data_IF_030546402982
#
_entry.id   IF_030546402982
#
_cell.length_a   1.000
_cell.length_b   1.000
_cell.length_c   1.000
_cell.angle_alpha   90.00
_cell.angle_beta   90.00
_cell.angle_gamma   90.00
#
_symmetry.space_group_name_H-M   'P 1'
#
loop_
_entity.id
_entity.type
_entity.pdbx_description
1 polymer ?
#
# COMPACT_ATOMS: atom_id res chain seq x y z
N UNK A 1 -3.87 3.09 17.77
CA UNK A 1 -4.39 2.47 16.31
C UNK A 1 -5.46 1.03 16.80
N UNK A 2 -4.92 0.12 17.24
CA UNK A 2 -6.01 -1.19 17.89
C UNK A 2 -7.28 -0.98 18.00
N UNK A 3 -7.72 -0.02 19.39
CA UNK A 3 -9.03 0.41 19.83
C UNK A 3 -9.78 0.94 18.16
N UNK A 4 -9.50 1.69 17.75
CA UNK A 4 -10.48 2.44 16.84
C UNK A 4 -10.73 1.07 16.02
N UNK A 5 -9.36 0.59 15.15
CA UNK A 5 -9.51 -0.68 14.06
C UNK A 5 -10.55 -1.77 14.82
N UNK A 6 -10.57 -2.41 15.77
CA UNK A 6 -11.33 -2.98 16.52
C UNK A 6 -12.87 -2.65 16.14
N UNK A 7 -12.99 -1.43 16.78
CA UNK A 7 -14.06 -0.47 16.86
C UNK A 7 -15.29 -0.65 15.30
N UNK A 8 -14.37 0.20 14.46
CA UNK A 8 -14.95 -0.09 13.15
C UNK A 8 -14.88 -1.06 12.44
N UNK A 9 -14.10 -2.02 12.67
CA UNK A 9 -14.56 -3.39 12.18
C UNK A 9 -15.46 -3.95 12.82
N UNK A 10 -15.64 -4.49 13.78
CA UNK A 10 -16.98 -4.48 14.79
C UNK A 10 -18.21 -3.98 13.82
N UNK A 11 -18.32 -2.87 13.64
CA UNK A 11 -19.05 -1.79 13.04
C UNK A 11 -19.39 -2.02 11.71
N UNK A 12 -18.20 -2.36 11.24
CA UNK A 12 -18.62 -2.58 9.63
C UNK A 12 -18.81 -3.87 9.52
N UNK A 13 -18.81 -4.79 10.14
CA UNK A 13 -19.05 -6.51 10.16
C UNK A 13 -20.44 -6.69 10.94
N UNK A 14 -21.01 -5.61 11.68
CA UNK A 14 -22.69 -5.51 12.12
C UNK A 14 -23.24 -4.99 11.07
N UNK A 15 -23.14 -4.52 9.98
CA UNK A 15 -23.28 -3.77 8.94
C UNK A 15 -23.24 -4.98 7.58
N UNK A 16 -23.00 -5.99 7.97
CA UNK A 16 -22.86 -7.11 6.71
C UNK A 16 -21.12 -6.96 6.14
N UNK A 17 -20.67 -5.94 6.39
CA UNK A 17 -19.15 -5.63 5.08
C UNK A 17 -18.20 -6.50 6.32
N UNK A 18 -17.18 -6.93 4.79
CA UNK A 18 -16.09 -7.52 5.52
C UNK A 18 -14.67 -6.27 5.34
N UNK A 19 -14.10 -6.95 6.12
CA UNK A 19 -13.18 -5.53 6.46
C UNK A 19 -11.54 -6.38 5.79
N UNK A 20 -11.46 -5.00 4.98
CA UNK A 20 -9.80 -5.05 4.04
C UNK A 20 -8.74 -4.01 5.01
N UNK A 21 -7.82 -4.07 6.11
CA UNK A 21 -6.69 -3.23 6.29
C UNK A 21 -6.02 -2.82 5.20
N UNK A 22 -5.98 -1.45 5.09
CA UNK A 22 -5.10 -0.89 3.74
C UNK A 22 -3.63 -0.51 4.16
N UNK A 23 -2.93 -1.30 4.21
CA UNK A 23 -1.24 -1.11 4.48
C UNK A 23 -0.82 0.15 3.74
N UNK A 24 -0.15 0.79 4.56
CA UNK A 24 0.25 2.05 4.28
C UNK A 24 1.48 2.06 3.95
N UNK A 25 2.60 2.84 3.63
CA UNK A 25 3.75 2.88 3.50
C UNK A 25 5.10 3.36 4.27
N UNK A 26 6.25 3.38 4.24
CA UNK A 26 6.90 4.61 4.89
C UNK A 26 7.11 6.21 3.92
N UNK A 27 7.30 6.69 4.56
CA UNK A 27 7.53 8.12 3.77
C UNK A 27 9.07 8.06 3.08
N UNK A 28 9.40 8.87 1.86
CA UNK A 28 9.85 9.00 1.47
C UNK A 28 11.68 9.97 2.06
N UNK A 29 12.88 9.49 2.01
CA UNK A 29 14.01 9.71 3.16
C UNK A 29 13.74 11.22 3.01
N UNK A 30 13.52 11.95 1.92
CA UNK A 30 13.29 13.67 1.43
C UNK A 30 12.21 13.99 2.60
N UNK A 31 11.22 13.33 3.32
CA UNK A 31 10.06 13.75 4.22
C UNK A 31 10.27 14.39 5.47
N UNK A 32 9.95 15.94 5.58
CA UNK A 32 10.59 16.55 7.15
C UNK A 32 9.36 15.51 8.20
N UNK A 33 8.42 14.89 8.03
CA UNK A 33 7.81 13.79 9.20
C UNK A 33 8.98 12.90 9.56
N UNK A 34 9.87 12.16 8.74
CA UNK A 34 11.03 11.22 9.26
C UNK A 34 11.49 11.95 9.99
N UNK A 35 12.20 12.87 9.63
CA UNK A 35 13.26 14.35 11.08
C UNK A 35 11.98 14.07 12.81
N UNK A 36 10.80 14.77 11.92
CA UNK A 36 10.25 14.97 13.18
C UNK A 36 10.07 13.81 14.08
N UNK A 37 10.07 12.43 13.25
CA UNK A 37 10.24 11.67 14.12
C UNK A 37 11.56 10.88 14.78
N UNK A 38 12.55 11.53 13.99
CA UNK A 38 14.06 10.64 14.11
C UNK A 38 13.93 9.21 13.88
N UNK A 39 13.44 9.21 12.44
CA UNK A 39 12.83 7.46 11.97
C UNK A 39 13.13 7.70 10.86
N UNK A 40 13.87 6.55 10.66
CA UNK A 40 14.14 6.23 8.66
C UNK A 40 12.91 5.65 8.73
N UNK A 41 13.15 5.35 6.79
CA UNK A 41 12.11 4.50 6.16
C UNK A 41 12.17 2.91 6.16
N UNK A 42 13.07 2.84 7.03
CA UNK A 42 13.23 1.20 6.66
C UNK A 42 12.62 0.63 8.16
N UNK A 43 12.84 1.70 8.68
CA UNK A 43 11.87 1.33 10.17
C UNK A 43 10.56 1.72 10.54
N UNK A 44 10.63 3.03 9.72
CA UNK A 44 9.05 3.68 9.17
C UNK A 44 8.06 2.00 8.52
N UNK A 45 9.03 1.48 7.67
CA UNK A 45 8.02 0.63 7.00
C UNK A 45 8.70 -1.06 7.72
N UNK A 46 8.88 -1.27 8.59
CA UNK A 46 8.97 -2.12 9.40
C UNK A 46 7.94 -2.18 10.57
N UNK A 47 8.00 -0.98 10.87
CA UNK A 47 6.51 -0.75 12.15
C UNK A 47 5.30 -0.65 11.69
N UNK A 48 5.26 -0.10 10.59
CA UNK A 48 3.94 -0.41 9.75
C UNK A 48 3.78 -1.52 9.37
N UNK A 49 4.59 -1.98 8.88
CA UNK A 49 4.26 -3.65 8.33
C UNK A 49 3.77 -4.75 9.70
N UNK A 50 5.09 -4.34 10.33
CA UNK A 50 4.47 -5.33 11.87
C UNK A 50 3.26 -5.27 12.17
N UNK A 51 2.54 -3.50 12.34
CA UNK A 51 1.57 -3.15 12.85
C UNK A 51 0.19 -3.59 12.42
N UNK A 52 0.55 -3.60 11.34
CA UNK A 52 -0.82 -4.23 10.06
C UNK A 52 -1.31 -5.32 9.98
N UNK A 53 -0.13 -6.43 9.96
CA UNK A 53 0.03 -8.16 10.34
C UNK A 53 -0.56 -7.83 11.65
N UNK A 54 0.04 -7.81 12.61
CA UNK A 54 -0.48 -8.29 14.17
C UNK A 54 -1.87 -7.75 14.01
N UNK A 55 -2.27 -6.65 13.48
CA UNK A 55 -3.65 -6.09 13.88
C UNK A 55 -4.76 -6.98 12.60
N UNK A 56 -4.49 -7.51 11.60
CA UNK A 56 -5.15 -8.04 10.56
C UNK A 56 -5.33 -10.01 11.23
N UNK A 57 -4.13 -10.10 11.77
CA UNK A 57 -4.42 -11.27 12.64
C UNK A 57 -5.30 -10.97 13.85
N UNK A 58 -4.81 -10.12 14.84
CA UNK A 58 -5.89 -10.29 15.97
C UNK A 58 -7.60 -10.38 15.44
N UNK A 59 -7.75 -9.75 14.61
CA UNK A 59 -8.67 -9.23 14.28
C UNK A 59 -9.88 -10.00 13.55
N UNK A 60 -9.01 -10.72 12.45
CA UNK A 60 -9.18 -11.84 11.06
C UNK A 60 -9.60 -11.39 10.46
N UNK A 61 -9.28 -9.49 10.34
CA UNK A 61 -9.51 -9.03 8.76
C UNK A 61 -8.25 -9.37 7.90
N UNK A 62 -8.55 -9.15 6.35
CA UNK A 62 -7.98 -9.49 5.28
C UNK A 62 -7.09 -8.17 5.36
N UNK A 63 -5.45 -8.48 4.83
CA UNK A 63 -5.21 -7.38 4.11
C UNK A 63 -4.53 -7.24 3.09
N UNK A 64 -4.91 -5.69 2.51
CA UNK A 64 -3.83 -5.58 1.35
C UNK A 64 -2.48 -4.60 1.62
N UNK A 65 -1.89 -5.61 1.39
CA UNK A 65 -0.40 -5.41 1.58
C UNK A 65 0.22 -4.42 0.51
N UNK A 66 -0.17 -2.70 0.43
CA UNK A 66 0.05 -2.23 -0.17
C UNK A 66 1.71 -1.66 0.05
N UNK A 67 1.47 -1.46 1.57
CA UNK A 67 3.25 -1.17 2.03
C UNK A 67 4.32 -1.82 1.47
N UNK A 68 4.31 -3.30 1.77
CA UNK A 68 5.12 -3.89 1.06
C UNK A 68 5.18 -3.76 -0.59
N UNK A 69 4.30 -3.82 -1.53
CA UNK A 69 4.34 -3.73 -2.44
C UNK A 69 5.44 -2.09 -3.09
N UNK A 70 5.12 -1.14 -2.14
CA UNK A 70 5.79 0.02 -2.29
C UNK A 70 7.28 -0.15 -2.02
N UNK A 71 7.62 -0.86 -1.31
CA UNK A 71 8.71 -1.21 -0.74
C UNK A 71 9.79 -1.98 -1.67
N UNK A 72 9.31 -2.69 -2.51
CA UNK A 72 9.44 -3.52 -3.61
C UNK A 72 9.52 -2.94 -4.82
N UNK A 73 8.51 -1.95 -5.18
CA UNK A 73 8.59 -1.24 -6.18
C UNK A 73 9.91 -0.07 -6.19
N UNK A 74 9.56 0.60 -4.80
CA UNK A 74 11.12 1.52 -4.19
C UNK A 74 12.54 1.03 -4.99
N UNK A 75 12.74 -0.11 -4.67
CA UNK A 75 13.85 -1.12 -5.48
C UNK A 75 14.28 -1.47 -6.82
N UNK A 76 12.88 -2.26 -7.19
CA UNK A 76 12.94 -2.61 -8.34
C UNK A 76 12.45 -1.32 -9.70
N UNK A 77 12.22 -0.37 -9.21
CA UNK A 77 11.74 0.48 -9.85
C UNK A 77 12.38 2.23 -9.49
N UNK A 78 13.73 2.22 -9.33
CA UNK A 78 14.03 3.78 -8.58
C UNK A 78 13.57 4.77 -9.36
N UNK A 79 13.93 4.44 -11.05
CA UNK A 79 13.71 5.91 -11.49
C UNK A 79 12.03 6.28 -11.45
N UNK A 80 11.05 5.49 -10.70
CA UNK A 80 9.26 5.84 -10.89
C UNK A 80 9.43 6.29 -9.31
N UNK A 81 9.06 7.70 -9.71
CA UNK A 81 9.03 8.09 -7.99
C UNK A 81 7.12 8.27 -7.41
N UNK A 82 7.39 7.54 -6.20
CA UNK A 82 5.90 7.25 -5.91
C UNK A 82 5.32 7.97 -5.05
N UNK A 83 6.26 8.79 -4.26
CA UNK A 83 5.62 10.09 -3.50
C UNK A 83 5.47 11.21 -4.32
N UNK A 84 4.62 12.33 -4.15
CA UNK A 84 4.82 13.48 -4.25
C UNK A 84 6.08 14.26 -3.53
N UNK A 85 6.21 15.39 -4.01
CA UNK A 85 7.33 15.71 -3.52
C UNK A 85 7.21 16.30 -1.50
N UNK A 86 5.63 16.30 -1.20
CA UNK A 86 6.22 16.33 -0.33
C UNK A 86 6.88 14.85 0.70
N UNK A 87 6.78 13.62 -0.02
CA UNK A 87 7.72 12.69 0.66
C UNK A 87 6.51 11.50 1.62
N UNK A 88 5.25 12.40 1.30
CA UNK A 88 4.08 11.55 2.38
C UNK A 88 3.19 10.67 1.53
N UNK A 89 2.49 11.79 0.18
CA UNK A 89 1.16 11.40 -0.63
C UNK A 89 2.17 10.41 -1.50
N UNK A 90 0.39 9.93 -2.05
CA UNK A 90 1.18 9.28 -3.40
C UNK A 90 1.13 9.99 -4.41
N UNK A 91 2.07 9.79 -5.45
CA UNK A 91 1.73 10.31 -6.75
C UNK A 91 1.25 9.55 -8.07
N UNK A 92 1.13 10.14 -9.13
CA UNK A 92 0.53 8.77 -10.29
C UNK A 92 0.72 7.52 -10.00
N UNK A 93 1.96 6.91 -10.35
CA UNK A 93 2.97 5.65 -10.21
C UNK A 93 2.39 5.07 -8.64
N UNK A 94 2.84 5.82 -7.53
CA UNK A 94 1.91 5.19 -6.27
C UNK A 94 0.73 5.26 -6.00
N UNK A 95 0.07 5.82 -6.91
CA UNK A 95 -2.04 5.62 -6.48
C UNK A 95 -2.56 4.17 -7.80
N UNK A 96 -1.52 3.90 -8.65
CA UNK A 96 -1.82 3.15 -9.57
C UNK A 96 -1.17 1.72 -8.75
N UNK A 97 -0.25 1.66 -8.46
CA UNK A 97 0.54 0.61 -7.42
C UNK A 97 -0.37 -0.01 -6.23
N UNK A 98 -0.90 0.79 -5.38
CA UNK A 98 -1.47 0.74 -4.34
C UNK A 98 -3.42 0.53 -5.10
N UNK A 99 -3.98 0.97 -6.52
CA UNK A 99 -5.40 0.45 -6.94
C UNK A 99 -4.57 -0.86 -7.19
N UNK A 100 -3.36 -1.61 -8.16
CA UNK A 100 -3.31 -2.56 -8.44
C UNK A 100 -3.41 -3.73 -7.13
N UNK A 101 -2.53 -3.48 -6.18
CA UNK A 101 -2.83 -4.15 -4.64
C UNK A 101 -4.08 -4.14 -4.38
N UNK A 102 -4.94 -3.26 -4.09
CA UNK A 102 -6.43 -3.23 -3.55
C UNK A 102 -7.71 -4.17 -4.74
N UNK A 103 -6.85 -3.90 -6.06
CA UNK A 103 -7.82 -4.62 -6.93
C UNK A 103 -7.48 -6.34 -7.03
N UNK A 104 -6.86 -6.58 -6.51
CA UNK A 104 -6.39 -8.31 -6.58
C UNK A 104 -6.47 -8.63 -5.09
N UNK A 105 -6.13 -7.54 -4.27
CA UNK A 105 -7.04 -8.31 -2.68
C UNK A 105 -8.56 -8.50 -2.80
N UNK A 106 -9.36 -7.21 -3.54
CA UNK A 106 -11.06 -7.03 -3.28
C UNK A 106 -11.30 -8.31 -4.24
N UNK A 107 -10.61 -8.57 -5.30
CA UNK A 107 -11.47 -9.33 -6.35
C UNK A 107 -10.91 -10.96 -6.27
N UNK A 108 -9.37 -11.57 -6.10
CA UNK A 108 -8.71 -12.05 -6.51
C UNK A 108 -8.11 -11.99 -7.94
N UNK A 109 -8.23 -11.01 -8.88
CA UNK A 109 -7.57 -11.06 -9.63
C UNK A 109 -6.27 -10.71 -10.66
N UNK A 110 -5.95 -11.05 -11.26
CA UNK A 110 -4.55 -10.53 -11.57
C UNK A 110 -4.26 -9.65 -12.20
N UNK A 111 -4.15 -8.37 -11.20
CA UNK A 111 -3.70 -6.79 -11.92
C UNK A 111 -3.30 -6.82 -13.27
N UNK A 112 -2.67 -7.77 -13.62
CA UNK A 112 -1.55 -7.34 -15.07
C UNK A 112 -2.44 -8.22 -16.07
N UNK A 113 -3.52 -8.37 -15.91
CA UNK A 113 -4.96 -8.92 -16.92
C UNK A 113 -5.93 -7.24 -16.96
N UNK A 114 -5.42 -6.22 -16.16
CA UNK A 114 -6.37 -5.25 -16.30
C UNK A 114 -5.99 -4.37 -17.43
N UNK A 115 -6.77 -3.56 -18.52
CA UNK A 115 -6.50 -3.13 -19.31
C UNK A 115 -6.44 -1.74 -19.62
N UNK A 116 -7.27 -1.37 -18.06
CA UNK A 116 -6.72 0.38 -17.60
C UNK A 116 -5.69 1.17 -17.14
N UNK A 117 -5.06 2.34 -17.60
CA UNK A 117 -4.21 2.71 -16.68
C UNK A 117 -4.17 3.97 -16.34
N UNK A 118 -3.74 4.97 -16.03
CA UNK A 118 -3.91 6.44 -15.94
C UNK A 118 -3.06 6.95 -17.49
N UNK A 119 -4.10 7.72 -18.13
CA UNK A 119 -3.85 8.76 -19.11
C UNK A 119 -2.50 9.09 -19.47
N UNK A 120 -1.52 9.48 -18.47
CA UNK A 120 -0.09 9.76 -19.09
C UNK A 120 0.91 9.12 -18.28
N UNK A 121 0.64 7.69 -18.24
CA UNK A 121 1.50 6.47 -17.63
C UNK A 121 1.81 5.92 -18.81
N UNK A 122 3.40 5.68 -19.14
CA UNK A 122 3.76 4.90 -20.54
C UNK A 122 3.25 3.52 -20.14
N UNK A 123 3.08 2.66 -20.85
CA UNK A 123 2.52 1.11 -20.99
C UNK A 123 3.57 0.17 -19.72
N UNK A 124 5.11 0.83 -20.17
CA UNK A 124 5.99 0.10 -19.92
C UNK A 124 6.05 0.56 -18.40
N UNK A 125 5.84 1.41 -18.11
CA UNK A 125 5.28 1.86 -16.44
C UNK A 125 4.28 0.87 -15.56
N UNK A 126 3.13 0.86 -16.08
CA UNK A 126 1.93 0.10 -16.13
C UNK A 126 2.13 -0.68 -15.82
N UNK A 127 3.10 -1.73 -16.95
CA UNK A 127 3.05 -3.36 -16.92
C UNK A 127 3.79 -3.30 -15.51
N UNK A 128 5.00 -2.99 -15.36
CA UNK A 128 6.30 -3.46 -14.22
C UNK A 128 5.26 -2.86 -12.94
N UNK A 129 4.54 -2.15 -12.88
CA UNK A 129 3.35 -1.70 -11.28
C UNK A 129 2.63 -2.80 -11.44
N UNK A 130 2.12 -3.56 -12.42
CA UNK A 130 1.10 -4.49 -12.24
C UNK A 130 1.73 -5.80 -11.94
N UNK A 131 3.08 -5.64 -12.11
CA UNK A 131 3.67 -7.20 -11.71
C UNK A 131 4.51 -6.99 -10.72
N UNK A 132 4.66 -6.17 -10.00
CA UNK A 132 4.78 -5.48 -8.65
C UNK A 132 3.76 -6.31 -7.92
N UNK A 133 2.60 -5.85 -8.26
CA UNK A 133 1.12 -5.98 -7.35
C UNK A 133 1.12 -7.61 -7.38
N UNK A 134 1.09 -7.98 -8.55
CA UNK A 134 0.43 -9.27 -9.26
C UNK A 134 1.46 -10.54 -7.97
N UNK A 135 2.52 -10.25 -7.76
CA UNK A 135 3.31 -11.16 -6.65
C UNK A 135 3.82 -10.64 -5.56
N UNK A 136 3.22 -9.85 -5.01
CA UNK A 136 3.05 -9.26 -3.48
C UNK A 136 2.50 -10.36 -3.13
N UNK A 137 2.80 -10.32 -1.52
CA UNK A 137 2.16 -10.90 -0.23
C UNK A 137 1.78 -10.88 0.58
#
# INVERSE_FOLDING_TARGET
MEEYARRFTERARAAGSEVVLFQTWARHPESPTLDELAMDPAEMHRRVDGVYAELASRLGARLAPVGRAWLRAQVEMPDTRLHRPDGTHPSMPGTYLSACVMYRTLTGQDPRRATWKPWRMRDEDAARIRAVAATIE
#
